data_IF_432984681952
#
_entry.id   IF_432984681952
#
_cell.length_a   1.000
_cell.length_b   1.000
_cell.length_c   1.000
_cell.angle_alpha   90.00
_cell.angle_beta   90.00
_cell.angle_gamma   90.00
#
_symmetry.space_group_name_H-M   'P 1'
#
loop_
_entity.id
_entity.type
_entity.pdbx_description
1 polymer ?
#
# COMPACT_ATOMS: atom_id res chain seq x y z
N UNK A 1 19.91 24.62 4.95
CA UNK A 1 18.75 24.29 5.74
C UNK A 1 18.01 23.15 4.60
N UNK A 2 17.88 23.24 3.60
CA UNK A 2 16.60 22.72 2.04
C UNK A 2 17.51 22.01 2.22
N UNK A 3 18.34 21.03 2.33
CA UNK A 3 18.88 19.55 1.82
C UNK A 3 18.57 18.54 3.08
N UNK A 4 18.58 18.91 4.23
CA UNK A 4 18.14 18.20 5.39
C UNK A 4 16.68 18.03 5.22
N UNK A 5 15.88 18.66 4.88
CA UNK A 5 14.60 18.35 4.76
C UNK A 5 14.07 17.25 3.59
N UNK A 6 14.74 17.48 2.74
CA UNK A 6 14.65 16.61 1.67
C UNK A 6 15.19 15.08 1.78
N UNK A 7 16.27 15.38 2.65
CA UNK A 7 16.66 13.96 3.20
C UNK A 7 15.56 13.33 4.18
N UNK A 8 14.97 13.77 5.19
CA UNK A 8 14.10 13.35 6.03
C UNK A 8 12.94 12.45 5.18
N UNK A 9 12.62 13.53 4.46
CA UNK A 9 11.03 13.05 3.26
C UNK A 9 11.42 11.84 3.06
N UNK A 10 12.15 11.63 1.76
CA UNK A 10 13.03 10.45 1.24
C UNK A 10 12.94 9.34 2.47
N UNK A 11 13.75 9.25 3.52
CA UNK A 11 13.97 8.22 4.60
C UNK A 11 12.31 7.94 5.04
N UNK A 12 11.77 8.72 5.34
CA UNK A 12 10.64 8.56 6.15
C UNK A 12 9.73 8.07 4.43
N UNK A 13 9.89 8.70 3.95
CA UNK A 13 8.46 7.61 2.43
C UNK A 13 9.25 5.98 2.44
N UNK A 14 10.34 5.93 2.41
CA UNK A 14 11.83 4.82 2.16
C UNK A 14 11.22 3.68 3.47
N UNK A 15 10.98 4.16 4.14
CA UNK A 15 10.55 3.51 5.82
C UNK A 15 9.32 3.01 5.66
N UNK A 16 8.43 3.87 5.32
CA UNK A 16 7.04 3.49 5.21
C UNK A 16 6.76 2.22 4.19
N UNK A 17 7.40 2.73 2.87
CA UNK A 17 7.13 1.83 1.95
C UNK A 17 7.66 -0.19 2.08
N UNK A 18 8.47 0.01 3.65
CA UNK A 18 9.45 -0.90 3.35
C UNK A 18 8.15 -1.34 4.78
N UNK A 19 7.79 -0.97 5.70
CA UNK A 19 6.39 -1.54 6.57
C UNK A 19 5.75 -1.81 5.80
N UNK A 20 4.84 -1.20 4.85
CA UNK A 20 3.58 -1.63 4.37
C UNK A 20 4.17 -2.88 3.23
N UNK A 21 5.39 -2.93 3.07
CA UNK A 21 5.27 -4.58 1.64
C UNK A 21 5.77 -5.17 2.87
N UNK A 22 6.10 -4.70 3.98
CA UNK A 22 6.62 -6.50 5.27
C UNK A 22 5.02 -6.45 5.80
N UNK A 23 3.99 -5.38 5.47
CA UNK A 23 2.78 -5.77 6.09
C UNK A 23 1.66 -6.80 5.08
N UNK A 24 1.61 -6.44 4.05
CA UNK A 24 1.12 -6.92 2.78
C UNK A 24 2.18 -8.24 2.66
N UNK A 25 2.84 -8.47 2.90
CA UNK A 25 3.86 -10.27 2.90
C UNK A 25 2.77 -11.15 3.98
N UNK A 26 2.70 -10.25 5.20
CA UNK A 26 2.45 -11.36 6.05
C UNK A 26 0.76 -11.35 5.38
N UNK A 27 -0.19 -10.17 5.31
CA UNK A 27 -1.52 -10.31 5.62
C UNK A 27 -1.56 -11.54 4.30
N UNK A 28 -0.65 -11.21 2.98
CA UNK A 28 -1.26 -12.09 2.17
C UNK A 28 -0.67 -13.80 2.71
N UNK A 29 0.31 -14.01 3.40
CA UNK A 29 0.69 -15.12 3.83
C UNK A 29 -0.25 -15.28 5.08
N UNK A 30 -1.14 -14.88 6.12
CA UNK A 30 -2.54 -15.17 6.91
C UNK A 30 -3.74 -15.45 5.87
N UNK A 31 -4.05 -14.50 4.91
CA UNK A 31 -5.15 -15.25 4.13
C UNK A 31 -5.01 -16.85 3.51
N UNK A 32 -3.99 -16.65 3.27
CA UNK A 32 -3.44 -18.01 2.34
C UNK A 32 -3.53 -19.22 3.61
N UNK A 33 -3.53 -18.70 4.69
CA UNK A 33 -3.61 -20.00 5.70
C UNK A 33 -4.87 -20.43 6.04
N UNK A 34 -5.40 -19.04 6.09
CA UNK A 34 -6.99 -19.31 6.13
C UNK A 34 -7.74 -19.98 5.55
N UNK A 35 -7.65 -19.60 4.05
CA UNK A 35 -8.04 -20.38 2.78
C UNK A 35 -7.62 -21.71 2.51
N UNK A 36 -6.29 -21.94 3.02
CA UNK A 36 -6.21 -23.44 3.48
C UNK A 36 -6.74 -24.21 4.36
N UNK A 37 -6.84 -23.73 5.39
CA UNK A 37 -7.51 -24.14 6.69
C UNK A 37 -9.27 -24.86 6.66
N UNK A 38 -9.96 -23.48 5.75
CA UNK A 38 -10.82 -23.21 5.20
C UNK A 38 -11.14 -24.80 4.36
N UNK A 39 -10.35 -25.05 3.86
CA UNK A 39 -10.63 -26.17 2.48
C UNK A 39 -10.32 -27.09 3.05
N UNK A 40 -9.34 -27.52 3.97
CA UNK A 40 -9.06 -28.52 5.11
C UNK A 40 -10.41 -28.79 5.48
N UNK A 41 -11.04 -28.06 6.64
CA UNK A 41 -12.59 -27.63 6.48
C UNK A 41 -13.52 -28.47 6.53
N UNK A 42 -13.78 -27.77 5.20
CA UNK A 42 -14.68 -28.75 4.25
C UNK A 42 -14.28 -29.78 4.05
N UNK A 43 -13.17 -29.64 3.37
CA UNK A 43 -12.96 -31.71 3.15
C UNK A 43 -13.30 -32.29 4.17
N UNK A 44 -12.76 -32.13 5.44
CA UNK A 44 -13.33 -32.67 6.53
C UNK A 44 -14.96 -33.02 7.17
N UNK A 45 -15.62 -32.20 6.60
CA UNK A 45 -17.04 -32.14 6.84
C UNK A 45 -17.60 -33.03 6.09
N UNK A 46 -17.15 -33.11 4.83
CA UNK A 46 -17.75 -34.12 3.86
C UNK A 46 -16.90 -35.62 3.89
N UNK A 47 -16.10 -35.86 4.69
CA UNK A 47 -15.51 -37.19 5.02
C UNK A 47 -16.54 -37.43 6.58
N UNK A 48 -17.02 -36.77 7.34
CA UNK A 48 -18.51 -36.59 8.17
C UNK A 48 -19.31 -36.68 7.72
N UNK A 49 -19.93 -36.50 6.61
CA UNK A 49 -20.84 -36.54 6.03
C UNK A 49 -20.52 -37.91 5.31
N UNK A 50 -19.88 -38.43 4.71
CA UNK A 50 -19.64 -40.02 3.98
C UNK A 50 -19.81 -40.55 5.09
N UNK A 51 -19.20 -41.00 6.10
CA UNK A 51 -18.48 -41.76 7.21
C UNK A 51 -19.86 -41.84 7.92
N UNK A 52 -21.03 -40.98 8.34
CA UNK A 52 -21.99 -41.01 8.30
C UNK A 52 -22.96 -41.32 7.70
N UNK A 53 -23.22 -41.11 6.59
CA UNK A 53 -24.82 -41.27 5.72
C UNK A 53 -24.43 -42.72 4.83
N UNK A 54 -23.13 -43.19 4.29
CA UNK A 54 -22.74 -44.14 3.59
C UNK A 54 -22.08 -45.50 4.21
N UNK A 55 -21.17 -44.87 4.99
CA UNK A 55 -20.59 -45.82 6.06
C UNK A 55 -21.55 -46.38 7.39
N UNK A 56 -22.31 -45.80 7.73
CA UNK A 56 -23.21 -45.98 8.60
C UNK A 56 -22.91 -46.12 9.71
N UNK A 57 -22.03 -45.34 10.09
CA UNK A 57 -20.93 -45.45 11.30
C UNK A 57 -21.63 -44.62 12.31
N UNK A 58 -22.84 -44.43 12.70
CA UNK A 58 -23.15 -43.53 13.46
C UNK A 58 -22.83 -42.41 13.73
N UNK A 59 -23.31 -41.70 14.85
CA UNK A 59 -22.63 -40.37 15.20
C UNK A 59 -21.52 -40.52 16.09
N UNK A 60 -21.24 -41.36 17.06
CA UNK A 60 -20.30 -41.86 18.15
C UNK A 60 -19.01 -41.09 18.05
N UNK A 61 -18.52 -41.47 16.67
CA UNK A 61 -17.06 -41.29 16.06
C UNK A 61 -16.96 -39.62 15.58
N UNK A 62 -18.07 -39.04 15.62
CA UNK A 62 -18.23 -37.79 14.65
C UNK A 62 -18.25 -36.66 15.98
N UNK A 63 -18.16 -37.11 16.76
CA UNK A 63 -18.31 -35.81 18.04
C UNK A 63 -19.31 -35.38 18.59
N UNK A 64 -20.38 -34.95 17.35
CA UNK A 64 -21.62 -34.03 17.50
C UNK A 64 -22.12 -34.72 15.73
N UNK A 65 -23.73 -34.38 16.04
CA UNK A 65 -24.82 -34.68 15.41
C UNK A 65 -24.37 -33.97 14.06
N UNK A 66 -25.57 -34.03 12.83
CA UNK A 66 -25.04 -33.30 11.79
C UNK A 66 -25.85 -32.18 11.80
N UNK A 67 -26.60 -31.92 12.57
CA UNK A 67 -26.99 -30.37 12.81
C UNK A 67 -26.28 -29.58 13.21
N UNK A 68 -25.56 -30.33 14.29
CA UNK A 68 -24.86 -29.28 14.51
C UNK A 68 -23.05 -29.15 13.60
N UNK A 69 -23.12 -29.98 12.86
CA UNK A 69 -21.72 -29.46 12.36
C UNK A 69 -22.00 -28.77 11.10
N UNK A 70 -23.78 -28.90 10.55
CA UNK A 70 -23.74 -27.99 9.27
C UNK A 70 -23.61 -26.68 10.64
N UNK A 71 -24.47 -26.49 11.34
CA UNK A 71 -24.37 -25.15 12.25
C UNK A 71 -22.97 -24.47 12.48
N UNK A 72 -22.21 -25.49 12.70
CA UNK A 72 -20.77 -25.15 12.86
C UNK A 72 -20.34 -24.54 11.64
N UNK A 73 -20.28 -25.50 10.60
CA UNK A 73 -19.80 -25.12 9.30
C UNK A 73 -20.34 -23.47 9.30
N UNK A 74 -21.57 -23.26 9.02
CA UNK A 74 -21.75 -22.26 8.75
C UNK A 74 -21.61 -20.84 9.69
N UNK A 75 -21.25 -21.01 11.37
CA UNK A 75 -20.69 -20.47 11.84
C UNK A 75 -18.96 -19.73 11.58
N UNK A 76 -18.11 -21.36 11.01
CA UNK A 76 -17.32 -20.71 11.11
C UNK A 76 -16.41 -20.28 10.02
N UNK A 77 -17.38 -20.49 8.48
CA UNK A 77 -17.14 -20.21 7.17
C UNK A 77 -17.45 -18.72 7.57
N UNK A 78 -18.41 -17.92 8.17
CA UNK A 78 -18.99 -16.08 8.93
C UNK A 78 -17.86 -15.75 9.79
N UNK A 79 -16.95 -16.58 10.19
CA UNK A 79 -16.32 -15.98 11.08
C UNK A 79 -14.44 -15.94 10.05
N UNK A 80 -14.75 -17.07 9.17
CA UNK A 80 -13.43 -16.15 8.29
C UNK A 80 -13.77 -15.32 7.67
N UNK A 81 -14.83 -15.54 6.50
CA UNK A 81 -15.67 -14.14 5.91
C UNK A 81 -15.46 -13.03 6.70
N UNK A 82 -15.58 -12.65 8.30
CA UNK A 82 -15.37 -11.52 8.74
C UNK A 82 -13.56 -11.08 8.88
N UNK A 83 -12.81 -12.18 8.83
CA UNK A 83 -11.28 -11.62 9.11
C UNK A 83 -11.11 -11.10 7.71
N UNK A 84 -11.46 -12.01 6.62
CA UNK A 84 -11.03 -11.44 5.47
C UNK A 84 -11.21 -10.32 5.19
N UNK A 85 -12.40 -9.83 5.41
CA UNK A 85 -13.25 -8.35 5.22
C UNK A 85 -12.40 -7.70 6.24
N UNK A 86 -11.84 -7.73 7.29
CA UNK A 86 -11.80 -6.66 7.96
C UNK A 86 -9.60 -6.79 7.64
N UNK A 87 -9.23 -7.91 7.14
CA UNK A 87 -7.43 -7.53 6.63
C UNK A 87 -7.89 -6.97 5.01
N UNK A 88 -8.92 -7.24 4.80
CA UNK A 88 -9.06 -5.90 3.46
C UNK A 88 -9.47 -4.61 3.69
N UNK A 89 -10.21 -4.45 4.53
CA UNK A 89 -10.26 -2.79 4.97
C UNK A 89 -9.02 -2.19 5.98
N UNK A 90 -7.96 -2.94 6.62
CA UNK A 90 -7.09 -2.50 6.72
C UNK A 90 -5.87 -2.40 5.79
N UNK A 91 -5.87 -2.78 4.74
CA UNK A 91 -4.82 -2.79 3.53
C UNK A 91 -5.46 -1.49 2.96
N UNK A 92 -6.82 -1.27 2.40
CA UNK A 92 -7.49 0.16 2.48
C UNK A 92 -7.14 1.00 2.49
N UNK A 93 -7.34 1.04 3.88
CA UNK A 93 -7.03 2.74 5.20
C UNK A 93 -5.37 3.03 5.04
N UNK A 94 -4.22 1.53 4.89
CA UNK A 94 -2.73 1.98 4.55
C UNK A 94 -2.93 2.55 3.25
N UNK A 95 -3.03 2.16 2.31
CA UNK A 95 -3.44 2.79 0.49
C UNK A 95 -3.84 4.09 0.48
N UNK A 96 -4.63 4.54 1.31
CA UNK A 96 -5.73 5.76 1.32
C UNK A 96 -4.24 6.53 2.37
N UNK A 97 -3.67 6.83 2.97
CA UNK A 97 -3.00 7.07 3.99
C UNK A 97 -1.82 6.95 2.95
N UNK A 98 -0.88 6.39 2.20
CA UNK A 98 -0.21 6.83 1.17
C UNK A 98 -0.66 8.01 0.03
N UNK A 99 -1.44 7.92 -0.77
CA UNK A 99 -2.40 8.51 -1.51
C UNK A 99 -2.59 10.22 -1.21
N UNK A 100 -2.46 9.87 -0.03
CA UNK A 100 -2.55 11.58 1.01
C UNK A 100 -1.57 12.00 1.34
N UNK A 101 -0.35 10.83 1.67
CA UNK A 101 1.40 11.72 1.88
C UNK A 101 2.20 11.96 0.62
N UNK A 102 1.43 10.86 -0.75
CA UNK A 102 2.20 11.47 -1.94
C UNK A 102 1.56 12.19 -2.84
N UNK A 103 0.14 13.67 -2.25
CA UNK A 103 0.36 14.47 -2.58
C UNK A 103 1.48 15.08 -2.42
N UNK A 104 1.66 15.81 -3.41
CA UNK A 104 2.72 17.18 -3.54
C UNK A 104 2.50 18.39 -1.82
N UNK A 105 3.05 18.08 -1.35
CA UNK A 105 2.69 19.11 0.02
C UNK A 105 2.47 20.83 -1.09
N UNK A 106 1.86 21.48 -0.91
CA UNK A 106 1.98 22.98 -1.50
C UNK A 106 2.89 23.87 -0.98
N UNK A 107 3.97 23.80 -1.09
CA UNK A 107 5.30 24.62 -0.98
C UNK A 107 4.68 25.35 -0.80
N UNK A 108 4.69 26.30 0.23
CA UNK A 108 4.65 27.95 0.86
C UNK A 108 5.57 29.13 0.31
N UNK A 109 5.63 29.46 -0.31
CA UNK A 109 6.75 30.94 -0.01
C UNK A 109 6.51 32.65 0.42
N UNK A 110 7.11 32.30 1.45
CA UNK A 110 6.46 34.04 2.27
C UNK A 110 4.79 33.99 2.30
N UNK A 111 4.62 32.64 2.70
CA UNK A 111 3.22 32.92 3.19
C UNK A 111 2.27 32.66 2.30
N UNK A 112 2.40 32.13 1.12
CA UNK A 112 1.65 32.27 -0.10
C UNK A 112 1.77 30.94 -1.27
N UNK A 113 0.51 30.48 -1.68
CA UNK A 113 0.85 29.26 -2.56
C UNK A 113 1.80 29.22 -3.41
N UNK A 114 2.59 28.14 -3.57
CA UNK A 114 4.10 28.05 -4.61
C UNK A 114 3.27 27.14 -5.70
N UNK A 115 2.92 27.97 -6.90
CA UNK A 115 3.05 27.11 -7.59
C UNK A 115 4.39 26.50 -8.69
N UNK A 116 5.12 25.19 -9.02
CA UNK A 116 6.19 24.86 -9.42
C UNK A 116 5.60 24.52 -11.45
N UNK A 117 6.42 25.36 -12.30
CA UNK A 117 6.61 24.82 -13.39
C UNK A 117 8.02 24.79 -13.97
N UNK A 118 8.23 23.36 -14.52
CA UNK A 118 9.54 23.21 -14.99
C UNK A 118 9.62 23.83 -16.41
N UNK A 119 10.71 23.88 -16.86
CA UNK A 119 10.69 24.01 -18.26
C UNK A 119 12.30 23.65 -18.94
N UNK A 120 12.77 23.16 -20.17
CA UNK A 120 11.06 22.23 -20.97
C UNK A 120 10.49 21.14 -20.02
N UNK A 121 9.44 21.24 -20.17
CA UNK A 121 8.57 19.57 -19.21
C UNK A 121 9.07 18.70 -19.57
N UNK A 122 9.60 17.93 -17.99
CA UNK A 122 10.03 16.80 -17.70
C UNK A 122 11.72 16.79 -17.53
N UNK A 123 12.30 17.61 -17.82
CA UNK A 123 13.84 17.92 -17.63
C UNK A 123 13.95 17.74 -16.17
N UNK A 124 14.91 16.33 -16.13
CA UNK A 124 15.36 15.80 -14.68
C UNK A 124 17.03 15.62 -14.43
N UNK A 125 17.25 16.71 -13.71
CA UNK A 125 18.06 17.13 -13.21
C UNK A 125 19.48 18.19 -14.05
N UNK A 126 20.08 18.75 -13.68
CA UNK A 126 20.80 20.17 -14.50
C UNK A 126 20.67 21.32 -13.23
N UNK A 127 21.38 22.60 -13.93
CA UNK A 127 21.80 23.62 -13.31
C UNK A 127 19.99 24.21 -13.94
N UNK A 128 19.37 24.72 -12.91
CA UNK A 128 17.97 25.66 -13.44
C UNK A 128 18.06 27.39 -12.82
N UNK A 129 17.59 28.01 -13.64
CA UNK A 129 17.42 29.39 -13.13
C UNK A 129 16.17 29.09 -12.42
N UNK A 130 15.92 29.70 -11.24
CA UNK A 130 14.72 29.88 -10.15
C UNK A 130 14.33 31.47 -10.43
N UNK A 131 13.39 31.24 -11.36
CA UNK A 131 12.22 33.00 -11.21
C UNK A 131 11.04 32.87 -10.17
N UNK A 132 10.77 33.73 -9.51
CA UNK A 132 9.83 33.93 -8.59
C UNK A 132 8.60 34.58 -9.24
N UNK A 133 7.24 34.44 -9.82
CA UNK A 133 6.49 35.54 -10.40
C UNK A 133 5.24 35.40 -9.74
N UNK A 134 4.85 36.88 -8.62
CA UNK A 134 3.73 36.61 -8.09
C UNK A 134 2.92 36.67 -8.84
N UNK A 135 1.55 35.77 -8.57
CA UNK A 135 0.37 35.77 -9.65
C UNK A 135 -0.39 36.33 -8.85
N UNK A 136 -0.55 36.28 -7.71
CA UNK A 136 -1.72 36.86 -6.63
C UNK A 136 -0.88 37.30 -5.32
N UNK A 137 -2.20 37.36 -4.48
CA UNK A 137 -1.85 37.99 -3.11
C UNK A 137 -1.25 36.89 -2.74
N UNK A 138 -2.09 35.66 -2.83
CA UNK A 138 -1.95 34.32 -2.39
C UNK A 138 -0.86 33.35 -2.94
N UNK A 139 -0.58 33.93 -4.62
CA UNK A 139 -0.28 32.83 -5.02
C UNK A 139 1.41 33.20 -5.96
N UNK A 140 1.90 32.48 -5.89
CA UNK A 140 3.40 32.71 -6.83
C UNK A 140 3.86 31.44 -7.20
N UNK A 141 4.40 31.43 -8.33
CA UNK A 141 4.91 31.09 -10.01
C UNK A 141 6.20 30.98 -9.43
N UNK A 142 6.80 29.53 -9.16
CA UNK A 142 8.25 29.56 -8.97
C UNK A 142 8.42 28.83 -11.06
N UNK A 143 9.03 29.32 -11.49
CA UNK A 143 9.60 28.98 -12.69
C UNK A 143 11.28 28.25 -12.95
N UNK A 144 11.09 26.74 -13.27
CA UNK A 144 12.26 26.65 -13.43
C UNK A 144 12.84 26.35 -14.58
N UNK A 145 13.36 27.05 -14.86
CA UNK A 145 14.07 27.11 -16.75
C UNK A 145 15.82 26.23 -16.83
N UNK A 146 15.45 25.28 -17.36
CA UNK A 146 16.68 24.49 -17.12
C UNK A 146 18.10 25.42 -18.07
N UNK A 147 19.15 25.68 -17.73
CA UNK A 147 20.56 26.06 -18.21
C UNK A 147 21.24 25.93 -18.70
N UNK A 148 21.68 24.41 -17.94
CA UNK A 148 22.32 23.80 -18.15
C UNK A 148 21.88 22.39 -17.85
N UNK A 149 22.04 21.25 -18.92
CA UNK A 149 21.61 19.95 -18.80
C UNK A 149 22.10 19.24 -17.90
N UNK A 150 22.06 17.73 -16.93
CA UNK A 150 22.88 16.88 -15.99
C UNK A 150 23.65 16.33 -17.14
N UNK A 151 23.37 15.68 -18.38
CA UNK A 151 24.55 15.33 -19.18
C UNK A 151 25.46 16.16 -19.67
N UNK A 152 25.26 17.10 -19.82
CA UNK A 152 26.40 18.47 -20.17
C UNK A 152 27.42 18.60 -18.91
N UNK A 153 26.92 18.56 -17.87
CA UNK A 153 27.42 18.51 -16.27
C UNK A 153 28.47 17.39 -16.33
N UNK A 154 27.99 16.03 -17.06
CA UNK A 154 28.59 15.09 -16.59
C UNK A 154 29.93 15.09 -17.45
N UNK A 155 29.57 15.62 -18.59
CA UNK A 155 30.66 15.04 -20.27
C UNK A 155 31.34 16.27 -19.72
N UNK A 156 31.77 17.52 -19.43
CA UNK A 156 32.49 17.83 -18.59
C UNK A 156 34.08 17.00 -17.52
N UNK A 157 33.43 16.69 -16.63
CA UNK A 157 34.33 15.73 -15.75
C UNK A 157 34.78 14.71 -16.59
N UNK A 158 35.02 14.59 -17.88
CA UNK A 158 35.22 13.31 -18.71
C UNK A 158 36.94 13.80 -19.36
N UNK A 159 37.12 14.72 -19.37
CA UNK A 159 38.51 15.31 -19.28
C UNK A 159 39.36 15.70 -18.27
N UNK A 160 40.35 14.94 -18.70
CA UNK A 160 41.80 14.65 -17.33
C UNK A 160 41.53 13.97 -15.91
#
# INVERSE_FOLDING_TARGET
>A
MGNVMVEEDKYHIKKLDEEELRLKSKYVRWSKLILILSLIYVVWVFFVVISVYFLGMGYNWAFMTMDNWILSSIVLTCFFIILEIVFLFHIQIVKRERREKEKPQPMFYRGRKLHVYTYPETAKGGVFSRTYIPIDDDNVLRLRTLIVSAKEIWKRKRID
#
